data_IF_767296810464
#
_entry.id   IF_767296810464
#
_cell.length_a   1.000
_cell.length_b   1.000
_cell.length_c   1.000
_cell.angle_alpha   90.00
_cell.angle_beta   90.00
_cell.angle_gamma   90.00
#
_symmetry.space_group_name_H-M   'P 1'
#
loop_
_entity.id
_entity.type
_entity.pdbx_description
1 polymer ?
#
# COMPACT_ATOMS: atom_id res chain seq x y z
N UNK A 1 -9.58 -20.66 9.55
CA UNK A 1 -10.00 -20.95 8.20
C UNK A 1 -9.71 -21.97 7.19
N UNK A 2 -10.30 -22.76 6.89
CA UNK A 2 -9.44 -23.90 6.22
C UNK A 2 -9.14 -23.45 4.87
N UNK A 3 -7.81 -23.97 4.48
CA UNK A 3 -7.26 -23.56 3.14
C UNK A 3 -8.30 -24.01 2.07
N UNK A 4 -9.07 -23.47 0.85
CA UNK A 4 -9.37 -23.90 -0.21
C UNK A 4 -8.68 -24.62 -1.26
N UNK A 5 -8.64 -25.88 -1.54
CA UNK A 5 -7.36 -26.25 -2.63
C UNK A 5 -7.69 -26.15 -3.74
N UNK A 6 -6.50 -25.85 -4.30
CA UNK A 6 -6.74 -25.13 -5.60
C UNK A 6 -7.08 -25.43 -6.82
N UNK A 7 -7.74 -26.77 -6.56
CA UNK A 7 -8.82 -27.63 -7.54
C UNK A 7 -10.04 -26.92 -7.74
N UNK A 8 -10.32 -26.71 -6.27
CA UNK A 8 -11.75 -26.69 -6.33
C UNK A 8 -11.83 -24.71 -6.44
N UNK A 9 -10.87 -24.28 -6.36
CA UNK A 9 -11.12 -22.70 -6.10
C UNK A 9 -10.90 -22.16 -7.87
N UNK A 10 -9.79 -23.35 -8.87
CA UNK A 10 -10.35 -23.45 -10.50
C UNK A 10 -11.53 -23.50 -10.93
N UNK A 11 -12.16 -24.51 -10.36
CA UNK A 11 -13.51 -24.85 -10.95
C UNK A 11 -14.42 -23.74 -10.69
N UNK A 12 -14.58 -23.35 -9.30
CA UNK A 12 -15.83 -22.11 -9.27
C UNK A 12 -15.22 -20.72 -9.57
N UNK A 13 -14.03 -20.50 -9.63
CA UNK A 13 -13.83 -19.25 -10.91
C UNK A 13 -14.06 -19.65 -12.33
N UNK A 14 -13.73 -20.94 -12.51
CA UNK A 14 -13.97 -21.51 -14.12
C UNK A 14 -16.09 -21.30 -14.30
N UNK A 15 -16.88 -21.45 -13.28
CA UNK A 15 -18.17 -21.43 -13.22
C UNK A 15 -18.79 -20.18 -13.69
N UNK A 16 -18.26 -19.64 -12.38
CA UNK A 16 -18.12 -17.80 -12.02
C UNK A 16 -18.07 -16.90 -13.56
N UNK A 17 -17.14 -17.23 -14.52
CA UNK A 17 -16.38 -16.89 -15.60
C UNK A 17 -17.35 -17.09 -16.46
N UNK A 18 -17.81 -18.60 -16.56
CA UNK A 18 -18.75 -19.34 -17.59
C UNK A 18 -20.29 -18.12 -17.38
N UNK A 19 -20.82 -17.61 -16.16
CA UNK A 19 -22.12 -17.21 -15.72
C UNK A 19 -21.58 -15.68 -16.09
N UNK A 20 -20.70 -15.17 -16.84
CA UNK A 20 -20.24 -13.74 -16.91
C UNK A 20 -20.13 -12.60 -15.23
N UNK A 21 -20.30 -13.23 -14.94
CA UNK A 21 -19.85 -12.80 -13.55
C UNK A 21 -18.45 -12.36 -13.12
N UNK A 22 -17.28 -12.99 -14.04
CA UNK A 22 -16.07 -12.53 -13.78
C UNK A 22 -15.52 -12.26 -14.93
N UNK A 23 -14.46 -11.73 -15.12
CA UNK A 23 -13.73 -11.76 -16.45
C UNK A 23 -12.33 -12.02 -15.96
N UNK A 24 -11.62 -13.15 -16.65
CA UNK A 24 -9.83 -12.95 -16.92
C UNK A 24 -9.30 -12.30 -17.82
N UNK A 25 -8.37 -11.67 -17.17
CA UNK A 25 -7.62 -10.56 -17.88
C UNK A 25 -6.30 -11.04 -17.87
N UNK A 26 -5.85 -10.89 -19.27
CA UNK A 26 -5.08 -11.25 -19.84
C UNK A 26 -3.57 -10.02 -19.54
N UNK A 27 -2.68 -10.36 -18.68
CA UNK A 27 -1.74 -8.45 -18.65
C UNK A 27 -0.43 -9.38 -19.18
N UNK A 28 0.17 -10.27 -19.29
CA UNK A 28 1.12 -10.79 -20.19
C UNK A 28 1.65 -12.02 -20.20
N UNK A 29 2.49 -12.23 -20.94
CA UNK A 29 2.90 -13.57 -21.91
C UNK A 29 2.37 -15.18 -20.54
N UNK A 30 1.69 -15.31 -19.58
CA UNK A 30 1.94 -16.33 -18.67
C UNK A 30 1.02 -16.24 -17.38
N UNK A 31 0.46 -14.81 -17.10
CA UNK A 31 -0.20 -14.30 -16.21
C UNK A 31 -1.43 -14.10 -16.18
N UNK A 32 -2.32 -14.37 -15.97
CA UNK A 32 -3.70 -14.23 -15.27
C UNK A 32 -4.50 -13.89 -14.26
N UNK A 33 -5.43 -12.86 -14.34
CA UNK A 33 -6.47 -12.65 -13.07
C UNK A 33 -7.56 -12.60 -13.13
N UNK A 34 -8.45 -12.90 -12.43
CA UNK A 34 -9.58 -12.71 -12.56
C UNK A 34 -10.29 -11.64 -11.60
N UNK A 35 -10.94 -10.81 -12.05
CA UNK A 35 -12.05 -9.54 -11.57
C UNK A 35 -13.53 -9.74 -12.16
N UNK A 36 -14.02 -9.00 -10.76
CA UNK A 36 -15.53 -9.08 -11.22
C UNK A 36 -16.10 -8.14 -12.26
N UNK A 37 -16.96 -8.91 -13.31
CA UNK A 37 -17.02 -8.33 -14.30
C UNK A 37 -17.61 -6.82 -14.46
N UNK A 38 -17.35 -5.86 -15.18
CA UNK A 38 -17.73 -4.18 -14.63
C UNK A 38 -19.08 -3.85 -15.39
N UNK A 39 -19.63 -4.89 -16.07
CA UNK A 39 -21.17 -4.42 -16.57
C UNK A 39 -22.03 -4.71 -15.24
N UNK A 40 -23.56 -3.78 -15.02
CA UNK A 40 -24.19 -3.62 -13.90
C UNK A 40 -24.63 -4.77 -13.62
N UNK A 41 -25.23 -5.78 -14.52
CA UNK A 41 -26.06 -7.41 -14.08
C UNK A 41 -25.17 -7.76 -12.78
N UNK A 42 -23.74 -8.55 -13.62
CA UNK A 42 -22.64 -8.74 -12.80
C UNK A 42 -22.22 -8.69 -11.84
N UNK A 43 -21.89 -7.26 -11.78
CA UNK A 43 -21.86 -6.37 -9.94
C UNK A 43 -22.84 -6.63 -9.18
N UNK A 44 -24.27 -6.45 -9.63
CA UNK A 44 -25.52 -6.58 -8.96
C UNK A 44 -25.57 -7.99 -8.12
N UNK A 45 -25.49 -8.97 -8.96
CA UNK A 45 -24.95 -10.31 -8.80
C UNK A 45 -24.02 -10.40 -7.85
N UNK A 46 -22.91 -10.29 -7.76
CA UNK A 46 -22.00 -10.32 -6.86
C UNK A 46 -21.71 -9.60 -5.51
N UNK A 47 -22.69 -8.42 -5.63
CA UNK A 47 -23.74 -7.46 -4.32
C UNK A 47 -24.20 -8.76 -3.82
N UNK A 48 -25.49 -9.41 -4.65
CA UNK A 48 -26.17 -10.32 -3.79
C UNK A 48 -25.31 -11.60 -3.25
N UNK A 49 -24.53 -12.11 -3.50
CA UNK A 49 -24.04 -13.38 -3.04
C UNK A 49 -22.96 -12.95 -2.11
N UNK A 50 -22.36 -11.57 -1.46
CA UNK A 50 -21.26 -11.18 -1.41
C UNK A 50 -22.42 -10.49 0.22
N UNK A 51 -23.31 -10.34 0.05
CA UNK A 51 -24.05 -9.66 1.34
C UNK A 51 -23.69 -7.38 0.91
N UNK A 52 -23.52 -7.13 -0.33
CA UNK A 52 -22.65 -5.68 0.11
C UNK A 52 -23.22 -4.60 -1.25
N UNK A 53 -22.90 -4.07 -1.35
CA UNK A 53 -23.99 -3.05 -2.45
C UNK A 53 -22.45 -3.09 -3.66
N UNK A 54 -23.53 -2.61 -5.01
CA UNK A 54 -23.11 -3.07 -6.31
C UNK A 54 -22.09 -2.02 -6.88
N UNK A 55 -22.46 -1.05 -5.56
CA UNK A 55 -21.10 0.19 -6.11
C UNK A 55 -19.44 -0.18 -5.55
N UNK A 56 -19.24 -0.82 -4.68
CA UNK A 56 -18.58 -1.16 -3.88
C UNK A 56 -17.60 -1.98 -4.92
N UNK A 57 -18.31 -2.56 -6.16
CA UNK A 57 -17.53 -3.34 -7.26
C UNK A 57 -17.07 -2.52 -8.31
N UNK A 58 -17.28 -0.75 -8.19
CA UNK A 58 -16.68 -0.35 -9.29
C UNK A 58 -15.33 -0.49 -8.94
N UNK A 59 -14.80 -0.25 -10.20
CA UNK A 59 -13.44 -0.71 -10.98
C UNK A 59 -13.05 0.72 -11.39
N UNK A 60 -11.78 1.22 -11.41
CA UNK A 60 -11.95 2.49 -11.95
C UNK A 60 -10.99 2.09 -13.33
N UNK A 61 -11.01 2.69 -14.53
CA UNK A 61 -10.73 2.69 -15.81
C UNK A 61 -9.29 2.48 -16.00
N UNK A 62 -8.72 1.73 -15.55
CA UNK A 62 -7.78 1.90 -16.06
C UNK A 62 -6.89 1.39 -17.76
N UNK A 63 -5.75 1.72 -18.15
CA UNK A 63 -4.89 1.38 -19.33
C UNK A 63 -4.46 -0.36 -18.74
N UNK A 64 -4.60 -1.13 -19.64
CA UNK A 64 -4.23 -2.57 -19.87
C UNK A 64 -2.67 -2.91 -19.06
N UNK A 65 -1.86 -1.79 -19.35
CA UNK A 65 -0.49 -1.72 -18.24
C UNK A 65 -0.39 -1.95 -16.97
N UNK A 66 -1.17 -0.72 -16.07
CA UNK A 66 -1.38 -0.09 -15.45
C UNK A 66 -2.01 -1.24 -14.22
N UNK A 67 -3.25 -2.54 -15.17
CA UNK A 67 -3.99 -3.25 -14.51
C UNK A 67 -3.41 -4.24 -13.18
N UNK A 68 -2.16 -4.61 -13.32
CA UNK A 68 -0.83 -5.55 -12.71
C UNK A 68 -0.57 -4.59 -11.25
N UNK A 69 -0.34 -3.16 -11.59
CA UNK A 69 0.11 -2.77 -10.48
C UNK A 69 -1.16 -1.97 -9.71
N UNK A 70 -2.24 -1.74 -10.04
CA UNK A 70 -3.47 -1.83 -9.35
C UNK A 70 -4.08 -2.96 -8.57
N UNK A 71 -3.87 -4.39 -9.37
CA UNK A 71 -3.83 -5.48 -8.55
C UNK A 71 -3.06 -5.54 -7.22
N UNK A 72 -1.83 -5.23 -7.15
CA UNK A 72 -0.77 -5.54 -5.96
C UNK A 72 -1.20 -4.28 -5.05
N UNK A 73 -1.73 -3.22 -5.47
CA UNK A 73 -1.94 -2.41 -4.28
C UNK A 73 -3.58 -2.97 -4.21
N UNK A 74 -4.44 -3.33 -4.51
CA UNK A 74 -5.52 -4.12 -3.96
C UNK A 74 -5.25 -5.12 -2.84
N UNK A 75 -4.47 -5.79 -3.99
CA UNK A 75 -3.82 -7.12 -2.46
C UNK A 75 -3.13 -6.98 -1.28
N UNK A 76 -2.33 -5.49 -1.41
CA UNK A 76 -1.72 -5.38 0.09
C UNK A 76 -2.95 -4.46 0.60
N UNK A 77 -4.35 -3.76 -0.07
CA UNK A 77 -4.86 -3.20 0.51
C UNK A 77 -6.14 -3.95 1.46
N UNK A 78 -6.45 -5.19 1.07
CA UNK A 78 -7.50 -6.38 1.22
C UNK A 78 -5.99 -6.99 2.63
N UNK A 79 -5.13 -7.05 2.36
CA UNK A 79 -4.20 -7.89 3.34
C UNK A 79 -4.05 -7.17 4.76
N UNK A 80 -4.59 -5.66 4.38
CA UNK A 80 -3.95 -4.79 5.58
C UNK A 80 -5.47 -4.69 6.14
N UNK A 81 -6.80 -4.15 5.59
CA UNK A 81 -8.05 -4.49 6.01
C UNK A 81 -8.76 -5.70 6.58
N UNK A 82 -7.88 -7.05 6.57
CA UNK A 82 -8.12 -7.90 7.30
C UNK A 82 -7.35 -7.84 8.83
N UNK A 83 -5.97 -7.49 8.62
CA UNK A 83 -4.81 -6.81 9.79
C UNK A 83 -5.27 -6.25 10.97
N UNK A 84 -6.33 -4.76 10.32
CA UNK A 84 -6.47 -3.66 10.81
C UNK A 84 -7.65 -3.67 10.72
N UNK A 85 -8.71 -3.93 11.82
CA UNK A 85 -10.43 -3.55 11.61
C UNK A 85 -10.63 -2.48 11.05
N UNK A 86 -10.28 -1.22 12.05
CA UNK A 86 -10.90 0.60 12.11
C UNK A 86 -9.51 1.44 10.31
N UNK A 87 -8.89 0.57 9.76
CA UNK A 87 -8.05 1.30 9.08
C UNK A 87 -8.88 1.82 7.69
N UNK A 88 -8.49 3.32 7.50
CA UNK A 88 -9.13 3.74 6.33
C UNK A 88 -8.15 3.66 5.13
N UNK A 89 -8.56 3.40 3.72
CA UNK A 89 -7.84 3.14 3.10
C UNK A 89 -8.00 3.87 1.52
N UNK A 90 -7.26 5.12 1.56
CA UNK A 90 -7.17 6.13 0.57
C UNK A 90 -6.33 5.64 -0.81
N UNK A 91 -7.11 5.49 -2.17
CA UNK A 91 -6.41 4.78 -3.25
C UNK A 91 -5.63 5.89 -4.22
N UNK A 92 -4.53 5.96 -4.40
CA UNK A 92 -4.28 7.16 -5.36
C UNK A 92 -5.16 7.88 -6.52
N UNK A 93 -6.29 7.01 -6.93
CA UNK A 93 -7.38 8.30 -7.89
C UNK A 93 -8.26 9.11 -6.84
N UNK A 94 -8.08 8.48 -5.86
CA UNK A 94 -9.28 8.66 -4.84
C UNK A 94 -8.72 10.02 -3.89
N UNK A 95 -7.80 10.54 -3.83
CA UNK A 95 -6.55 11.71 -2.54
C UNK A 95 -7.30 13.06 -2.67
N UNK A 96 -7.29 13.05 -4.42
CA UNK A 96 -7.82 14.38 -4.50
C UNK A 96 -9.15 14.66 -4.04
N UNK A 97 -10.12 13.88 -4.28
CA UNK A 97 -11.65 13.77 -3.85
C UNK A 97 -11.58 13.75 -1.97
N UNK A 98 -10.32 13.12 -1.26
CA UNK A 98 -10.81 12.87 -0.25
C UNK A 98 -9.92 14.37 0.38
N UNK A 99 -10.23 15.24 1.40
CA UNK A 99 -9.91 16.42 1.93
C UNK A 99 -8.92 16.01 2.64
N UNK A 100 -8.91 14.54 3.94
CA UNK A 100 -7.62 14.58 4.58
C UNK A 100 -6.70 13.64 3.76
N UNK A 101 -6.78 12.85 3.13
CA UNK A 101 -5.53 12.60 2.31
C UNK A 101 -5.06 13.93 1.16
N UNK A 102 -5.56 14.50 0.97
CA UNK A 102 -5.01 15.87 0.24
C UNK A 102 -4.30 16.46 1.04
N UNK A 103 -4.43 17.06 2.54
CA UNK A 103 -4.70 17.55 3.29
C UNK A 103 -2.82 16.83 4.00
N UNK A 104 -2.88 15.50 3.89
CA UNK A 104 -1.74 15.35 4.62
C UNK A 104 -0.71 15.16 3.77
N UNK A 105 -0.89 14.86 2.32
CA UNK A 105 -0.54 15.04 0.80
C UNK A 105 0.35 16.53 0.77
N UNK A 106 -0.49 17.68 1.85
CA UNK A 106 -0.08 18.90 0.95
C UNK A 106 0.26 19.09 -0.51
N UNK A 107 -0.86 18.77 -0.96
CA UNK A 107 -1.70 19.09 -2.46
C UNK A 107 -1.79 20.22 -2.53
N UNK A 108 -0.57 20.65 -3.28
CA UNK A 108 -0.38 22.15 -3.80
C UNK A 108 -0.87 21.53 -5.43
N UNK A 109 -1.63 22.69 -6.53
CA UNK A 109 -2.10 22.36 -7.78
C UNK A 109 -1.18 21.66 -8.56
N UNK A 110 -0.92 20.04 -8.88
CA UNK A 110 -0.29 19.61 -9.91
C UNK A 110 0.64 18.86 -9.42
N UNK A 111 0.96 17.94 -8.84
CA UNK A 111 2.25 17.17 -8.79
C UNK A 111 2.00 15.83 -8.41
N UNK A 112 1.23 15.00 -9.56
CA UNK A 112 0.77 13.93 -9.46
C UNK A 112 1.56 12.91 -9.30
N UNK A 113 3.40 13.29 -9.79
CA UNK A 113 4.23 11.84 -10.02
C UNK A 113 4.23 11.76 -8.49
N UNK A 114 4.37 12.42 -7.52
CA UNK A 114 4.92 12.24 -6.19
C UNK A 114 3.62 11.85 -5.55
N UNK A 115 2.40 11.49 -6.07
CA UNK A 115 0.99 10.79 -4.97
C UNK A 115 1.63 9.13 -4.81
N UNK A 116 1.33 8.71 -3.36
CA UNK A 116 1.64 7.63 -2.65
C UNK A 116 0.56 6.24 -4.08
N UNK A 117 0.68 5.10 -4.13
CA UNK A 117 -0.47 3.80 -4.62
C UNK A 117 -1.44 3.97 -3.56
N UNK A 118 -1.59 4.12 -2.32
CA UNK A 118 -2.75 4.64 -1.35
C UNK A 118 -1.95 4.96 -0.31
N UNK A 119 -2.71 5.67 0.57
CA UNK A 119 -2.55 6.06 1.84
C UNK A 119 -3.13 5.39 2.88
N UNK A 120 -2.67 4.53 3.99
CA UNK A 120 -3.31 3.95 5.24
C UNK A 120 -3.37 4.69 6.30
N UNK A 121 -4.78 5.18 6.98
CA UNK A 121 -5.04 5.58 7.86
C UNK A 121 -5.04 4.97 9.29
N UNK A 122 -4.70 4.47 10.28
CA UNK A 122 -5.00 4.04 11.67
C UNK A 122 -5.58 5.13 12.42
N UNK A 123 -5.92 4.45 13.56
CA UNK A 123 -6.32 5.56 14.47
C UNK A 123 -5.41 5.03 16.08
N UNK A 124 -4.81 6.08 16.13
CA UNK A 124 -3.99 6.26 17.39
C UNK A 124 -4.33 6.52 18.90
N UNK A 125 -3.87 5.88 19.67
CA UNK A 125 -4.43 5.75 21.02
C UNK A 125 -3.73 7.31 21.91
N UNK A 126 -2.84 7.65 21.38
CA UNK A 126 -2.66 9.42 21.71
C UNK A 126 -3.75 10.65 21.38
N UNK A 127 -4.65 9.92 19.98
CA UNK A 127 -5.79 10.60 19.59
C UNK A 127 -4.94 11.29 18.32
N UNK A 128 -6.04 11.20 17.44
CA UNK A 128 -5.87 11.23 15.87
C UNK A 128 -5.55 9.89 15.12
N UNK A 129 -4.94 10.57 14.32
CA UNK A 129 -4.61 9.18 13.12
C UNK A 129 -3.14 9.01 12.78
N UNK A 130 -2.73 7.70 12.75
CA UNK A 130 -0.99 7.30 11.89
C UNK A 130 -1.24 7.43 10.57
N UNK A 131 -0.73 7.99 9.90
CA UNK A 131 -0.84 8.11 8.30
C UNK A 131 0.41 7.63 7.59
N UNK A 132 0.11 6.44 6.76
CA UNK A 132 1.27 5.62 6.22
C UNK A 132 1.52 5.65 4.82
N UNK A 133 2.10 6.10 4.12
CA UNK A 133 2.04 5.91 2.44
C UNK A 133 2.90 4.62 1.94
N UNK A 134 1.89 4.20 0.65
CA UNK A 134 2.73 2.71 0.35
C UNK A 134 2.53 3.31 -1.12
N UNK A 135 4.06 2.37 -1.46
CA UNK A 135 4.56 2.77 -3.18
C UNK A 135 4.95 0.52 -3.26
N UNK A 136 3.92 0.25 -4.25
CA UNK A 136 4.38 -1.02 -5.24
C UNK A 136 5.58 -1.14 -6.32
N UNK A 137 6.70 -0.88 -5.95
CA UNK A 137 7.96 -1.25 -6.70
C UNK A 137 7.90 -2.63 -7.51
N UNK A 138 6.88 -2.50 -8.47
CA UNK A 138 7.92 -3.71 -9.61
C UNK A 138 8.48 -3.64 -10.47
N UNK A 139 9.44 -2.15 -10.74
CA UNK A 139 10.05 -2.29 -11.95
C UNK A 139 10.94 -0.89 -11.81
N UNK A 140 12.37 -0.59 -12.04
CA UNK A 140 13.48 -0.05 -11.52
C UNK A 140 13.15 1.16 -12.48
N UNK A 141 12.92 2.49 -11.08
CA UNK A 141 12.85 4.14 -11.69
C UNK A 141 13.82 3.96 -11.34
N UNK A 142 14.09 5.43 -11.99
CA UNK A 142 15.10 6.32 -11.82
C UNK A 142 15.56 7.06 -10.54
N UNK A 143 16.66 6.69 -9.97
CA UNK A 143 17.17 6.92 -8.66
C UNK A 143 16.88 8.43 -8.54
N UNK A 144 16.68 9.75 -9.42
CA UNK A 144 16.45 11.08 -9.49
C UNK A 144 14.64 10.90 -8.66
N UNK A 145 14.32 10.11 -9.47
CA UNK A 145 12.94 9.99 -9.01
C UNK A 145 12.45 9.48 -7.65
N UNK A 146 12.87 8.23 -7.99
CA UNK A 146 13.03 7.90 -5.93
C UNK A 146 13.29 8.93 -5.14
N UNK A 147 14.54 9.65 -5.26
CA UNK A 147 15.12 10.50 -3.93
C UNK A 147 14.04 11.84 -4.27
N UNK A 148 13.36 12.05 -5.54
CA UNK A 148 12.42 13.29 -5.35
C UNK A 148 11.03 13.18 -4.42
N UNK A 149 10.50 11.70 -4.58
CA UNK A 149 10.14 10.88 -3.93
C UNK A 149 10.37 10.97 -2.23
N UNK A 150 10.98 10.54 -1.76
CA UNK A 150 11.43 10.57 -0.36
C UNK A 150 11.59 12.04 -0.27
N UNK A 151 12.11 12.74 -0.49
CA UNK A 151 12.70 14.06 -0.21
C UNK A 151 11.24 14.70 0.47
N UNK A 152 9.87 14.33 -0.45
CA UNK A 152 8.66 15.37 -0.21
C UNK A 152 8.33 14.36 0.89
N UNK A 153 8.60 13.03 0.65
CA UNK A 153 7.45 12.33 2.01
C UNK A 153 8.37 12.94 3.49
N UNK A 154 9.37 12.65 3.56
CA UNK A 154 10.31 12.98 4.82
C UNK A 154 10.04 14.56 4.92
N UNK A 155 9.83 15.51 3.99
CA UNK A 155 9.89 16.95 4.51
C UNK A 155 8.91 17.66 3.89
N UNK A 156 7.98 17.41 3.23
CA UNK A 156 6.83 18.15 2.53
C UNK A 156 5.09 17.42 2.93
N UNK A 157 5.16 16.76 3.43
CA UNK A 157 3.85 15.94 3.86
C UNK A 157 3.93 15.68 5.25
N UNK A 158 2.99 15.67 5.82
CA UNK A 158 2.64 14.63 6.95
C UNK A 158 2.01 13.61 7.57
N UNK A 159 2.96 12.49 6.20
CA UNK A 159 3.06 10.95 6.84
C UNK A 159 3.90 11.05 7.75
N UNK A 160 3.49 9.90 8.86
CA UNK A 160 3.91 9.32 10.09
C UNK A 160 5.05 8.00 9.42
N UNK A 161 4.86 7.40 8.17
CA UNK A 161 5.35 6.69 7.94
C UNK A 161 5.76 6.16 6.68
N UNK A 162 6.45 5.43 5.60
CA UNK A 162 6.29 5.06 4.41
C UNK A 162 6.86 4.00 4.21
N UNK A 163 6.18 2.91 3.38
CA UNK A 163 6.32 1.67 3.09
C UNK A 163 6.47 1.20 1.81
N UNK A 164 7.56 0.76 1.23
CA UNK A 164 7.81 0.01 0.10
C UNK A 164 8.03 -1.32 -0.24
N UNK A 165 6.83 -1.82 -1.53
CA UNK A 165 6.54 -3.07 -1.42
C UNK A 165 7.40 -3.45 -2.20
N UNK A 166 8.31 -4.16 -2.86
CA UNK A 166 9.31 -4.44 -3.85
C UNK A 166 9.08 -5.78 -4.52
N UNK A 167 9.26 -5.81 -6.09
CA UNK A 167 9.30 -7.24 -6.60
C UNK A 167 10.54 -8.12 -6.94
N UNK A 168 11.41 -7.47 -6.35
CA UNK A 168 12.66 -7.92 -5.79
C UNK A 168 13.51 -7.72 -4.66
N UNK A 169 14.68 -8.33 -3.95
CA UNK A 169 15.77 -7.72 -3.48
C UNK A 169 16.82 -6.79 -3.78
N UNK A 170 16.70 -6.81 -5.28
CA UNK A 170 17.85 -5.65 -5.84
C UNK A 170 17.08 -4.40 -5.62
N UNK A 171 15.62 -4.22 -6.10
CA UNK A 171 15.14 -3.55 -6.09
C UNK A 171 15.07 -2.65 -4.79
N UNK A 172 14.24 -3.00 -3.64
CA UNK A 172 14.39 -3.17 -2.29
C UNK A 172 15.67 -2.40 -1.73
N UNK A 173 16.58 -3.46 -1.99
CA UNK A 173 17.94 -2.90 -1.80
C UNK A 173 18.18 -1.62 -2.28
N UNK A 174 17.91 -1.44 -3.49
CA UNK A 174 18.45 0.50 -4.07
C UNK A 174 17.99 1.05 -3.67
N UNK A 175 16.99 0.89 -3.12
CA UNK A 175 15.20 1.99 -2.74
C UNK A 175 15.90 2.12 -1.13
N UNK A 176 16.63 1.46 -0.38
CA UNK A 176 17.11 1.16 1.19
C UNK A 176 18.36 2.32 0.93
N UNK A 177 19.42 2.12 0.48
CA UNK A 177 20.49 2.58 -0.20
C UNK A 177 20.14 3.76 -0.25
N UNK A 178 19.44 4.06 -0.91
CA UNK A 178 19.26 5.52 -1.42
C UNK A 178 18.24 6.45 -0.24
N UNK A 179 17.83 5.84 0.68
CA UNK A 179 17.11 6.38 1.66
C UNK A 179 18.13 6.20 2.25
N UNK A 180 18.95 5.21 3.25
CA UNK A 180 20.11 5.57 3.87
C UNK A 180 21.26 6.71 3.65
N UNK A 181 22.07 6.25 2.38
CA UNK A 181 22.97 6.96 2.35
C UNK A 181 22.75 9.10 1.55
N UNK A 182 21.53 9.09 1.40
CA UNK A 182 21.00 10.49 0.65
C UNK A 182 20.70 11.13 1.45
N UNK A 183 19.61 10.89 2.46
CA UNK A 183 18.44 11.87 2.85
C UNK A 183 18.45 11.46 4.30
N UNK A 184 19.12 10.37 5.16
CA UNK A 184 18.46 9.81 6.22
C UNK A 184 19.07 11.52 7.12
N UNK A 185 21.05 11.67 6.47
CA UNK A 185 21.55 12.57 7.27
C UNK A 185 20.99 14.13 6.91
N UNK A 186 20.09 14.46 6.11
CA UNK A 186 19.72 16.09 5.48
C UNK A 186 18.36 15.88 6.40
N UNK A 187 18.02 14.83 6.60
CA UNK A 187 16.11 15.54 7.16
C UNK A 187 16.62 16.04 8.42
N UNK A 188 15.38 16.92 8.97
CA UNK A 188 15.27 17.44 9.65
C UNK A 188 14.54 16.94 10.84
N UNK A 189 13.27 16.37 9.99
CA UNK A 189 11.73 16.18 10.47
C UNK A 189 11.99 14.70 11.13
N UNK A 190 12.88 14.02 10.10
CA UNK A 190 12.46 11.96 10.43
C UNK A 190 13.90 12.31 11.25
N UNK A 191 15.14 12.48 11.35
CA UNK A 191 16.39 11.93 11.72
C UNK A 191 16.14 11.02 12.94
N UNK A 192 15.46 11.58 13.90
CA UNK A 192 15.19 10.71 15.12
C UNK A 192 14.26 9.93 15.37
N UNK A 193 13.45 9.52 14.40
CA UNK A 193 12.64 8.31 14.05
C UNK A 193 12.79 7.50 12.96
N UNK A 194 14.40 7.91 12.04
CA UNK A 194 14.29 7.30 10.99
C UNK A 194 13.86 5.65 10.72
N UNK A 195 14.41 5.14 11.77
CA UNK A 195 14.49 3.82 11.42
C UNK A 195 13.19 3.06 11.67
N UNK A 196 12.04 3.73 12.33
CA UNK A 196 10.54 3.83 12.75
C UNK A 196 9.48 4.54 11.52
N UNK A 197 10.05 5.35 10.10
CA UNK A 197 9.42 5.88 9.36
C UNK A 197 9.55 5.27 8.26
N UNK A 198 10.72 4.19 7.81
CA UNK A 198 10.51 3.55 6.34
C UNK A 198 10.45 2.20 6.84
N UNK A 199 9.34 1.36 6.34
CA UNK A 199 9.63 -0.22 6.31
C UNK A 199 9.64 -0.75 4.00
N UNK A 200 10.44 -1.73 3.98
CA UNK A 200 10.47 -1.79 2.84
C UNK A 200 10.56 -3.47 2.88
N UNK A 201 9.53 -4.24 2.11
CA UNK A 201 9.45 -5.85 1.83
C UNK A 201 10.52 -5.97 0.20
N UNK A 202 10.75 -7.24 -0.03
CA UNK A 202 11.55 -7.25 -1.04
C UNK A 202 10.96 -8.62 -2.22
N UNK A 203 9.08 -8.62 -2.02
CA UNK A 203 8.57 -9.57 -2.35
C UNK A 203 7.24 -9.14 -2.34
N UNK A 204 6.93 -8.70 -3.56
CA UNK A 204 5.39 -8.17 -3.46
C UNK A 204 4.38 -8.86 -3.02
N UNK A 205 4.43 -10.39 -3.17
CA UNK A 205 3.32 -11.42 -2.36
C UNK A 205 3.60 -11.71 -0.76
N UNK A 206 5.07 -11.52 -0.45
CA UNK A 206 5.73 -11.83 1.14
C UNK A 206 5.45 -13.53 1.65
N UNK A 207 5.48 -14.10 0.40
CA UNK A 207 5.25 -15.25 0.71
C UNK A 207 3.99 -15.94 1.59
N UNK A 208 3.88 -16.87 2.29
CA UNK A 208 3.19 -17.64 3.29
C UNK A 208 2.55 -16.60 4.45
N UNK A 209 3.81 -15.37 4.61
CA UNK A 209 3.29 -14.72 6.02
C UNK A 209 3.83 -12.91 5.43
N UNK A 210 2.47 -12.51 4.69
CA UNK A 210 3.14 -11.38 4.13
C UNK A 210 3.41 -10.27 5.19
N UNK A 211 2.32 -10.11 6.03
CA UNK A 211 2.64 -9.02 7.11
C UNK A 211 3.66 -8.98 7.88
N UNK A 212 4.73 -10.10 8.00
CA UNK A 212 5.67 -11.35 8.61
C UNK A 212 7.01 -10.60 7.76
N UNK A 213 6.70 -10.50 6.36
CA UNK A 213 7.99 -10.27 5.89
C UNK A 213 8.55 -8.86 5.54
N UNK A 214 8.77 -7.94 6.20
CA UNK A 214 9.13 -6.85 6.06
C UNK A 214 10.99 -6.22 6.76
N UNK A 215 11.20 -5.45 6.36
CA UNK A 215 12.54 -5.28 7.34
C UNK A 215 12.22 -3.14 7.63
N UNK A 216 13.26 -2.72 8.04
CA UNK A 216 13.34 -1.45 9.02
C UNK A 216 14.34 -0.81 8.03
N UNK A 217 14.74 0.34 7.80
CA UNK A 217 15.77 1.14 7.04
C UNK A 217 16.98 0.05 7.37
N UNK A 218 17.27 -0.04 8.42
CA UNK A 218 18.73 -1.29 8.76
C UNK A 218 18.44 -2.57 8.26
N UNK A 219 17.62 -3.00 7.54
CA UNK A 219 17.56 -4.34 6.61
C UNK A 219 17.33 -5.14 8.11
N UNK A 220 17.14 -4.29 9.32
CA UNK A 220 16.32 -5.60 10.37
C UNK A 220 14.77 -6.57 9.57
N UNK A 221 14.78 -7.48 10.16
CA UNK A 221 13.51 -8.18 9.99
C UNK A 221 12.64 -7.92 10.56
N UNK A 222 11.34 -7.62 10.10
CA UNK A 222 10.64 -6.81 11.01
C UNK A 222 8.77 -7.47 10.56
N UNK A 223 7.71 -7.65 11.28
CA UNK A 223 6.55 -7.12 10.80
C UNK A 223 5.84 -5.86 10.98
N UNK A 224 5.02 -5.46 9.62
CA UNK A 224 3.91 -4.37 9.87
C UNK A 224 3.23 -4.11 10.94
N UNK A 225 2.92 -5.34 11.38
CA UNK A 225 2.36 -5.38 12.60
C UNK A 225 2.60 -4.82 14.03
N UNK A 226 3.40 -5.15 14.09
CA UNK A 226 4.94 -4.27 14.77
C UNK A 226 5.14 -3.37 14.73
N UNK A 227 5.41 -2.80 13.44
CA UNK A 227 5.70 -1.37 13.40
C UNK A 227 4.78 -0.56 13.17
N UNK A 228 3.42 -0.75 12.61
CA UNK A 228 2.21 -0.22 12.98
C UNK A 228 1.78 -0.18 14.21
N UNK A 229 2.00 -0.93 15.24
CA UNK A 229 1.42 -0.77 16.56
C UNK A 229 2.57 0.06 17.36
N UNK A 230 4.04 0.24 17.29
CA UNK A 230 5.42 1.73 17.37
C UNK A 230 4.60 2.33 17.32
N UNK A 231 4.07 2.95 16.07
CA UNK A 231 3.71 4.04 14.96
C UNK A 231 2.54 4.59 16.20
N UNK A 232 1.32 3.93 16.42
CA UNK A 232 -0.04 4.24 16.87
C UNK A 232 0.06 4.63 17.98
N UNK A 233 1.37 3.63 18.86
CA UNK A 233 1.78 3.98 20.59
C UNK A 233 2.37 5.20 21.01
N UNK A 234 3.06 5.72 19.41
CA UNK A 234 3.78 7.09 20.17
C UNK A 234 3.08 8.04 19.91
N UNK A 235 3.36 9.19 20.56
CA UNK A 235 2.95 10.20 20.59
C UNK A 235 2.82 10.43 19.22
N UNK A 236 1.96 12.13 18.76
CA UNK A 236 2.25 12.48 17.42
C UNK A 236 3.02 13.30 17.46
N UNK A 237 3.29 14.08 18.97
CA UNK A 237 4.57 14.84 19.33
C UNK A 237 5.91 14.17 18.67
N UNK A 238 5.69 13.14 19.67
CA UNK A 238 7.01 12.29 19.28
C UNK A 238 8.03 11.91 17.98
N UNK A 239 6.67 11.52 17.13
CA UNK A 239 6.68 11.35 15.54
C UNK A 239 7.11 12.66 14.94
N UNK A 240 7.32 13.79 15.22
CA UNK A 240 7.17 15.42 14.35
C UNK A 240 8.46 16.10 15.06
N UNK A 241 8.26 15.77 16.20
CA UNK A 241 9.52 16.70 17.16
C UNK A 241 10.67 15.80 17.49
N UNK A 242 11.87 16.48 17.26
CA UNK A 242 13.41 15.96 17.72
C UNK A 242 13.90 15.34 18.84
N UNK A 243 12.47 14.82 19.46
CA UNK A 243 12.37 13.85 20.81
C UNK A 243 11.29 12.48 20.48
N UNK A 244 11.71 11.66 20.02
CA UNK A 244 11.77 10.18 19.83
C UNK A 244 11.85 9.48 21.04
N UNK A 245 11.25 9.57 22.66
CA UNK A 245 12.22 8.43 22.87
C UNK A 245 11.66 7.00 22.78
N UNK A 246 12.59 5.97 22.85
CA UNK A 246 12.72 5.15 22.46
C UNK A 246 12.20 4.44 23.77
N UNK A 247 11.05 3.32 23.52
CA UNK A 247 10.58 2.48 24.34
C UNK A 247 11.18 1.21 24.60
#
# INVERSE_FOLDING_TARGET
MTEIPKKDLRQSIGILKRKGIVDMLVGGDRLFFYQINQSKPAREEAARVLGSSSDEFIRPLLRRQDRYHDQWCEFWSWKLRRAFPRIEIVREFQIHSNEIAANVLQLKQVDYELMPDFLMFLPSESGGRVTIAFEIERTRKSDKRILRKFKRYMEETRIDGLVYVCDSGRLSETIRTLYETKLLEQSMRIKHYAENFFLFSDSLTGGTRPLESFFNSNAKPTSILSWCDTLCTTSRSARRDAYFKHA
#
